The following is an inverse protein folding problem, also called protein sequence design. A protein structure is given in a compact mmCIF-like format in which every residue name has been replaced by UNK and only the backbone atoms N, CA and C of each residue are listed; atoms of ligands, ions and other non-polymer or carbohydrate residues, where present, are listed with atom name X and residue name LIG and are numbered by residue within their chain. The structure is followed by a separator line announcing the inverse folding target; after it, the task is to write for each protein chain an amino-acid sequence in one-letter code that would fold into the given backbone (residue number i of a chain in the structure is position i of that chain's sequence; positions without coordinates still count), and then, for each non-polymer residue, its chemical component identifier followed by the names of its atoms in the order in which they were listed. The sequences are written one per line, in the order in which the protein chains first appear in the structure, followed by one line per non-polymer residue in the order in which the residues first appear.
data_IF_346847238834
#
_entry.id   IF_346847238834
#
_cell.length_a   1.000
_cell.length_b   1.000
_cell.length_c   1.000
_cell.angle_alpha   90.00
_cell.angle_beta   90.00
_cell.angle_gamma   90.00
#
_symmetry.space_group_name_H-M   'P 1'
#
loop_
_entity.id
_entity.type
_entity.pdbx_description
1 polymer ?
#
# COMPACT_ATOMS: atom_id res chain seq x y z
N UNK A 1 7.82 -27.98 1.89
CA UNK A 1 7.72 -28.43 2.96
C UNK A 1 9.04 -29.27 3.24
N UNK A 2 9.41 -29.99 4.45
CA UNK A 2 10.95 -30.75 4.19
C UNK A 2 10.41 -31.54 5.62
N UNK A 3 10.03 -32.91 5.48
CA UNK A 3 10.54 -34.10 6.63
C UNK A 3 11.53 -34.43 7.06
N UNK A 4 11.95 -34.12 8.06
CA UNK A 4 13.81 -34.39 8.32
C UNK A 4 13.38 -35.16 10.09
N UNK A 5 14.39 -36.84 9.93
CA UNK A 5 13.92 -37.90 10.60
C UNK A 5 15.64 -37.85 11.59
N UNK A 6 16.29 -36.88 11.38
CA UNK A 6 17.99 -37.07 11.47
C UNK A 6 18.41 -35.97 12.70
N UNK A 7 17.60 -34.47 12.62
CA UNK A 7 18.08 -33.92 13.57
C UNK A 7 17.40 -34.01 14.68
N UNK A 8 15.98 -34.07 14.86
CA UNK A 8 15.72 -34.22 16.14
C UNK A 8 16.19 -35.46 17.21
N UNK A 9 16.61 -36.62 16.60
CA UNK A 9 17.77 -37.44 17.02
C UNK A 9 19.22 -37.02 17.55
N UNK A 10 19.58 -36.35 16.85
CA UNK A 10 21.25 -35.54 17.13
C UNK A 10 20.66 -34.66 17.81
N UNK A 11 19.85 -33.46 18.24
CA UNK A 11 19.60 -32.81 19.36
C UNK A 11 19.19 -33.38 20.53
N UNK A 12 18.74 -34.50 20.86
CA UNK A 12 18.13 -35.49 22.06
C UNK A 12 16.74 -35.29 22.03
N UNK A 13 15.81 -34.53 20.82
CA UNK A 13 14.51 -34.76 21.32
C UNK A 13 14.01 -35.66 21.29
N UNK A 14 13.41 -35.79 22.38
CA UNK A 14 12.23 -37.44 22.83
C UNK A 14 11.05 -36.50 23.26
N UNK A 15 9.74 -37.21 23.06
CA UNK A 15 8.59 -37.25 23.63
C UNK A 15 8.37 -38.78 24.58
N UNK A 16 7.32 -38.77 25.36
CA UNK A 16 6.75 -39.98 25.55
C UNK A 16 5.48 -40.51 25.00
N UNK A 17 5.60 -41.67 24.22
CA UNK A 17 4.60 -42.22 23.69
C UNK A 17 3.00 -42.95 24.47
N UNK A 18 2.47 -43.62 23.91
CA UNK A 18 1.09 -43.78 24.54
C UNK A 18 1.41 -45.10 25.40
N UNK A 19 2.34 -45.84 25.01
CA UNK A 19 3.02 -46.98 25.98
C UNK A 19 3.95 -46.79 26.62
N UNK A 20 4.12 -45.30 26.80
CA UNK A 20 5.36 -45.09 28.12
C UNK A 20 6.64 -44.87 27.57
N UNK A 21 6.28 -45.58 26.19
CA UNK A 21 7.95 -45.42 25.89
C UNK A 21 8.68 -44.25 25.43
N UNK A 22 9.87 -43.95 25.37
CA UNK A 22 10.64 -42.55 24.62
C UNK A 22 10.73 -43.03 23.47
N UNK A 23 10.42 -41.60 22.29
CA UNK A 23 10.31 -41.56 20.93
C UNK A 23 11.07 -40.54 20.69
N UNK A 24 11.94 -40.50 19.29
CA UNK A 24 12.00 -39.54 18.74
C UNK A 24 11.14 -38.52 17.78
N UNK A 25 10.57 -37.44 17.93
CA UNK A 25 9.78 -36.49 17.08
C UNK A 25 10.48 -36.71 15.39
N UNK A 26 9.38 -36.70 14.61
CA UNK A 26 9.44 -36.30 13.05
C UNK A 26 9.30 -34.57 13.42
N UNK A 27 10.19 -33.96 12.80
CA UNK A 27 10.90 -32.33 12.34
C UNK A 27 9.95 -32.27 11.07
N UNK A 28 9.11 -31.09 11.27
CA UNK A 28 8.74 -30.91 9.64
C UNK A 28 9.04 -29.27 9.76
N UNK A 29 10.04 -29.14 8.49
CA UNK A 29 10.24 -27.86 7.79
C UNK A 29 9.79 -26.94 7.16
N UNK A 30 8.85 -25.67 7.40
CA UNK A 30 7.94 -24.99 6.27
C UNK A 30 8.53 -23.59 7.08
N UNK A 31 8.89 -23.34 5.41
CA UNK A 31 8.94 -21.61 4.93
C UNK A 31 7.66 -21.46 4.16
N UNK A 32 6.52 -20.67 4.22
CA UNK A 32 5.60 -20.42 4.10
C UNK A 32 5.59 -19.26 2.58
N UNK A 33 6.55 -18.24 3.07
CA UNK A 33 7.26 -17.20 1.92
C UNK A 33 8.96 -17.80 1.27
N UNK A 34 9.20 -18.13 1.65
CA UNK A 34 11.00 -18.70 1.49
C UNK A 34 11.68 -17.31 2.35
N UNK A 35 12.74 -16.71 1.58
CA UNK A 35 13.20 -15.62 2.13
C UNK A 35 12.14 -14.36 1.89
N UNK A 36 12.48 -13.52 2.32
CA UNK A 36 11.86 -11.99 2.16
C UNK A 36 12.12 -11.41 0.81
N UNK A 37 13.43 -11.18 0.44
CA UNK A 37 14.05 -10.50 -0.53
C UNK A 37 13.49 -11.26 -2.18
N UNK A 38 12.96 -12.74 -1.91
CA UNK A 38 12.41 -13.54 -2.90
C UNK A 38 11.36 -13.21 -3.34
N UNK A 39 10.88 -12.96 -1.96
CA UNK A 39 9.38 -12.92 -2.27
C UNK A 39 8.85 -11.37 -2.61
N UNK A 40 9.42 -10.40 -1.86
CA UNK A 40 9.38 -9.36 -2.57
C UNK A 40 9.92 -9.11 -4.12
N UNK A 41 10.92 -9.87 -4.38
CA UNK A 41 11.29 -9.75 -6.15
C UNK A 41 10.34 -10.32 -6.73
N UNK A 42 9.42 -11.33 -6.00
CA UNK A 42 8.44 -12.23 -6.99
C UNK A 42 7.16 -10.82 -6.74
N UNK A 43 6.45 -10.53 -5.77
CA UNK A 43 5.40 -9.22 -6.15
C UNK A 43 5.99 -8.22 -7.18
N UNK A 44 7.44 -7.78 -7.06
CA UNK A 44 7.55 -6.64 -7.84
C UNK A 44 7.21 -7.62 -9.11
N UNK A 45 7.95 -8.50 -9.65
CA UNK A 45 7.16 -8.98 -10.53
C UNK A 45 6.09 -9.06 -11.09
N UNK A 46 5.26 -9.88 -10.51
CA UNK A 46 3.90 -9.92 -10.67
C UNK A 46 2.80 -9.13 -10.82
N UNK A 47 3.34 -7.89 -10.22
CA UNK A 47 2.21 -6.21 -10.15
C UNK A 47 3.12 -5.91 -11.00
N UNK A 48 4.23 -5.95 -12.05
CA UNK A 48 5.18 -5.10 -12.72
C UNK A 48 5.14 -4.02 -11.95
N UNK A 49 5.79 -3.63 -10.43
CA UNK A 49 5.69 -2.54 -9.72
C UNK A 49 4.80 -1.57 -9.44
N UNK A 50 3.40 -2.29 -9.89
CA UNK A 50 2.20 -1.90 -9.51
C UNK A 50 1.40 -2.30 -8.47
N UNK A 51 2.15 -2.09 -7.27
CA UNK A 51 1.42 -2.44 -5.95
C UNK A 51 0.49 -2.30 -5.63
N UNK A 52 -0.67 -3.15 -4.80
CA UNK A 52 -1.59 -2.92 -4.35
C UNK A 52 -1.07 -1.81 -3.12
N UNK A 53 -2.23 -1.20 -2.93
CA UNK A 53 -2.48 0.03 -1.81
C UNK A 53 -1.75 -0.51 -0.59
N UNK A 54 -2.04 -1.86 -0.56
CA UNK A 54 -1.55 -1.86 1.22
C UNK A 54 -0.19 -2.37 1.04
N UNK A 55 -0.01 -2.59 0.03
CA UNK A 55 2.20 -2.55 -0.50
C UNK A 55 2.63 -1.75 -0.98
N UNK A 56 1.93 -1.09 -1.48
CA UNK A 56 2.67 0.03 -2.07
C UNK A 56 3.29 1.33 -1.11
N UNK A 57 4.43 1.50 -1.50
CA UNK A 57 5.29 2.47 -0.30
C UNK A 57 5.19 3.41 -0.30
N UNK A 58 4.39 4.25 -1.55
CA UNK A 58 3.50 5.56 -1.40
C UNK A 58 2.31 4.86 -1.92
N UNK A 59 1.07 5.56 -0.94
CA UNK A 59 -0.28 4.85 -1.49
C UNK A 59 -0.82 6.06 -2.43
N UNK A 60 -0.83 6.91 -1.47
CA UNK A 60 -1.49 8.32 -2.37
C UNK A 60 -0.42 9.77 -2.97
N UNK A 61 -0.43 10.14 -4.05
CA UNK A 61 0.42 11.03 -4.39
C UNK A 61 -0.60 12.55 -4.76
N UNK A 62 -0.62 13.47 -3.44
CA UNK A 62 -1.09 14.53 -4.16
C UNK A 62 -0.62 15.96 -4.82
N UNK A 63 -1.02 16.23 -5.74
CA UNK A 63 -0.57 17.45 -6.77
C UNK A 63 -1.59 18.51 -6.84
N UNK A 64 -0.67 20.06 -6.42
CA UNK A 64 -1.55 20.93 -6.77
C UNK A 64 -1.24 21.44 -8.05
N UNK A 65 -2.04 22.34 -8.28
CA UNK A 65 -2.65 23.11 -9.66
C UNK A 65 -1.66 24.41 -9.41
N UNK A 66 -1.90 25.07 -8.40
CA UNK A 66 -0.40 26.18 -8.45
C UNK A 66 -0.18 26.55 -7.18
N UNK A 67 1.02 27.38 -6.64
CA UNK A 67 1.54 27.31 -5.67
C UNK A 67 0.39 28.08 -4.31
N UNK A 68 -0.55 28.69 -4.49
CA UNK A 68 -1.90 29.37 -3.89
C UNK A 68 -2.39 27.91 -2.95
N UNK A 69 -2.44 26.19 -3.92
CA UNK A 69 -3.06 25.68 -3.16
C UNK A 69 -2.04 24.19 -2.54
N UNK A 70 -0.55 25.23 -2.40
CA UNK A 70 0.42 24.44 -1.69
C UNK A 70 -0.01 23.66 -0.28
N UNK A 71 -0.64 24.66 0.63
CA UNK A 71 -0.48 24.49 1.88
C UNK A 71 -1.73 23.85 2.52
N UNK A 72 -2.76 23.48 1.07
CA UNK A 72 -3.58 22.66 1.00
C UNK A 72 -3.14 21.43 0.91
N UNK A 73 -2.50 20.95 -0.61
CA UNK A 73 -1.94 19.72 -0.49
C UNK A 73 -0.95 19.42 0.34
N UNK A 74 -0.76 20.07 1.02
CA UNK A 74 0.42 19.70 2.35
C UNK A 74 -0.61 19.15 3.65
N UNK A 75 -1.93 19.74 3.64
CA UNK A 75 -2.48 19.64 4.69
C UNK A 75 -3.69 18.45 4.56
N UNK A 76 -3.54 18.11 3.26
CA UNK A 76 -4.17 17.46 3.20
C UNK A 76 -3.24 15.41 3.22
N UNK A 77 -1.89 15.89 2.55
CA UNK A 77 -1.25 14.83 2.99
C UNK A 77 -1.11 14.36 4.25
N UNK A 78 -0.92 15.12 5.12
CA UNK A 78 -0.66 15.27 6.77
C UNK A 78 -1.89 14.80 7.47
N UNK A 79 -2.81 15.31 7.07
CA UNK A 79 -4.54 14.20 7.05
C UNK A 79 -4.05 12.87 7.19
N UNK A 80 -3.96 12.84 6.13
CA UNK A 80 -4.08 10.91 5.59
C UNK A 80 -2.35 10.30 6.58
N UNK A 81 -1.58 11.24 6.15
CA UNK A 81 -0.64 10.07 6.98
C UNK A 81 -0.68 10.26 8.43
N UNK A 82 -1.45 11.06 9.27
CA UNK A 82 -2.58 10.69 10.81
C UNK A 82 -3.00 9.95 11.13
N UNK A 83 -3.67 9.41 9.90
CA UNK A 83 -4.45 7.81 10.19
C UNK A 83 -3.78 6.79 9.38
N UNK A 84 -2.46 7.17 9.18
CA UNK A 84 -1.78 5.33 9.10
C UNK A 84 -1.34 5.52 7.35
N UNK A 85 -1.95 6.35 6.21
CA UNK A 85 -1.43 6.40 5.21
C UNK A 85 -0.25 6.77 4.84
N UNK A 86 0.54 6.29 3.50
CA UNK A 86 1.70 6.41 3.50
C UNK A 86 1.09 7.40 2.18
N UNK A 87 1.00 8.93 2.13
CA UNK A 87 1.08 10.02 1.70
C UNK A 87 2.26 11.18 1.07
N UNK A 88 2.09 11.66 0.13
CA UNK A 88 3.44 12.72 -0.26
C UNK A 88 2.40 13.42 -1.42
N UNK A 89 3.28 14.68 -1.04
CA UNK A 89 2.68 16.24 -1.75
C UNK A 89 3.87 16.52 -2.96
N UNK A 90 3.40 16.47 -4.22
CA UNK A 90 4.30 16.98 -5.29
C UNK A 90 3.77 19.02 -5.20
N UNK A 91 4.53 19.35 -4.29
CA UNK A 91 4.63 20.98 -4.25
C UNK A 91 5.35 21.86 -5.62
N UNK A 92 6.00 21.05 -6.47
CA UNK A 92 6.49 21.93 -7.61
C UNK A 92 6.49 22.72 -8.54
N UNK A 93 6.84 23.65 -8.93
CA UNK A 93 6.07 24.90 -10.16
C UNK A 93 6.26 23.78 -11.16
N UNK A 94 5.28 22.94 -11.33
CA UNK A 94 5.04 22.73 -12.76
C UNK A 94 3.69 22.01 -13.28
N UNK A 95 3.79 21.97 -14.52
CA UNK A 95 2.38 22.23 -14.79
C UNK A 95 1.72 20.80 -14.48
N UNK A 96 0.40 20.38 -14.00
CA UNK A 96 -0.61 19.94 -12.92
C UNK A 96 -0.27 18.61 -14.07
N UNK A 97 -0.42 18.58 -15.33
CA UNK A 97 -0.35 17.47 -16.23
C UNK A 97 0.86 16.50 -16.24
N UNK A 98 2.10 17.48 -15.74
CA UNK A 98 3.48 16.67 -15.67
C UNK A 98 3.73 16.01 -14.43
N UNK A 99 2.99 16.74 -13.41
CA UNK A 99 2.88 16.16 -11.80
C UNK A 99 2.59 14.83 -12.00
N UNK A 100 1.23 14.88 -12.94
CA UNK A 100 0.01 13.56 -12.38
C UNK A 100 0.54 12.65 -13.10
N UNK A 101 1.54 12.85 -14.70
CA UNK A 101 2.32 12.05 -15.53
C UNK A 101 3.69 11.30 -14.73
N UNK A 102 4.38 12.06 -13.89
CA UNK A 102 5.60 11.84 -12.91
C UNK A 102 5.20 10.56 -11.83
N UNK A 103 3.85 11.09 -11.09
CA UNK A 103 3.33 10.47 -10.16
C UNK A 103 2.61 9.06 -10.93
N UNK A 104 2.30 8.96 -11.93
CA UNK A 104 1.50 7.70 -12.73
C UNK A 104 2.84 7.01 -13.31
N UNK A 105 4.00 7.67 -13.47
CA UNK A 105 5.33 6.74 -13.80
C UNK A 105 5.69 5.96 -12.36
N UNK A 106 5.22 6.89 -11.09
CA UNK A 106 5.88 5.86 -9.84
C UNK A 106 4.96 4.44 -9.41
N UNK A 107 3.66 4.47 -10.43
CA UNK A 107 2.98 3.43 -10.52
C UNK A 107 2.15 3.55 -9.20
N UNK A 108 2.13 4.33 -8.62
CA UNK A 108 0.92 4.87 -7.48
C UNK A 108 -0.42 4.83 -7.38
N UNK A 109 -1.08 3.72 -6.44
CA UNK A 109 -2.28 3.65 -6.73
C UNK A 109 -3.37 4.67 -6.81
N UNK A 110 -3.22 5.69 -6.07
CA UNK A 110 -4.25 7.38 -6.23
C UNK A 110 -3.34 8.02 -6.24
N UNK A 111 -3.97 9.03 -7.62
CA UNK A 111 -3.57 10.30 -7.53
C UNK A 111 -4.51 11.72 -6.89
N UNK A 112 -4.18 12.46 -6.10
CA UNK A 112 -5.29 13.24 -5.55
C UNK A 112 -4.75 14.54 -6.54
N UNK A 113 -5.92 15.24 -7.16
CA UNK A 113 -5.43 16.84 -7.33
C UNK A 113 -6.51 17.99 -6.77
N UNK A 114 -5.39 18.84 -6.47
CA UNK A 114 -5.98 20.12 -5.77
C UNK A 114 -5.97 20.79 -6.09
N UNK A 115 -7.01 21.64 -6.39
CA UNK A 115 -7.32 23.10 -7.15
C UNK A 115 -8.02 23.86 -5.97
N UNK A 116 -8.23 25.28 -6.60
CA UNK A 116 -9.00 26.14 -5.91
C UNK A 116 -10.05 26.06 -5.89
N UNK A 117 -11.17 24.87 -6.41
CA UNK A 117 -12.48 23.79 -6.41
C UNK A 117 -12.61 22.93 -5.32
N UNK A 118 -11.84 22.77 -4.65
CA UNK A 118 -11.46 21.74 -4.19
C UNK A 118 -11.16 22.25 -2.77
N UNK A 119 -10.73 23.15 -2.44
CA UNK A 119 -10.26 24.12 -0.89
C UNK A 119 -11.96 23.88 -0.54
N UNK A 120 -11.61 23.96 1.05
CA UNK A 120 -12.95 24.03 1.65
C UNK A 120 -13.49 25.63 1.41
N UNK A 121 -14.82 25.22 1.21
CA UNK A 121 -16.06 26.91 1.12
C UNK A 121 -16.15 26.99 2.38
N UNK A 122 -17.37 27.81 2.41
CA UNK A 122 -17.77 28.02 3.41
C UNK A 122 -18.45 27.26 4.89
N UNK A 123 -18.38 25.64 4.08
CA UNK A 123 -18.71 24.61 4.29
C UNK A 123 -17.59 23.94 5.36
N UNK A 124 -16.42 24.25 5.21
CA UNK A 124 -15.22 23.36 6.22
C UNK A 124 -15.18 22.36 5.29
N UNK A 125 -15.19 21.53 4.61
CA UNK A 125 -15.53 20.32 3.98
C UNK A 125 -14.37 20.60 3.04
N UNK A 126 -13.10 19.35 3.57
CA UNK A 126 -12.16 19.37 2.70
C UNK A 126 -12.54 18.28 1.36
N UNK A 127 -11.90 18.55 0.20
CA UNK A 127 -12.43 17.55 -1.26
C UNK A 127 -10.42 17.40 -1.86
N UNK A 128 -10.73 16.62 -2.86
CA UNK A 128 -10.22 16.02 -3.05
C UNK A 128 -10.55 15.29 -4.78
N UNK A 129 -9.94 15.57 -5.59
CA UNK A 129 -10.43 15.27 -7.27
C UNK A 129 -9.45 13.87 -7.23
N UNK A 130 -9.99 12.63 -7.35
CA UNK A 130 -9.41 11.56 -6.99
C UNK A 130 -9.47 10.57 -8.65
N UNK A 131 -7.78 10.20 -9.01
CA UNK A 131 -7.71 9.71 -9.96
C UNK A 131 -7.16 7.87 -9.38
N UNK A 132 -7.70 6.78 -9.68
CA UNK A 132 -6.52 5.99 -9.18
C UNK A 132 -6.05 5.56 -10.67
N UNK A 133 -5.12 4.57 -9.96
CA UNK A 133 -4.47 3.80 -11.29
C UNK A 133 -4.74 3.46 -12.58
N UNK A 134 -4.29 3.87 -13.44
CA UNK A 134 -4.64 3.48 -15.18
C UNK A 134 -5.29 4.85 -15.67
N UNK A 135 -5.31 5.28 -15.06
CA UNK A 135 -6.03 6.91 -15.68
C UNK A 135 -7.94 6.58 -15.34
N UNK A 136 -8.36 5.88 -14.39
CA UNK A 136 -9.68 6.05 -13.91
C UNK A 136 -9.79 7.08 -13.24
N UNK A 137 -10.47 8.04 -13.44
CA UNK A 137 -10.92 8.87 -12.52
C UNK A 137 -12.39 8.98 -11.88
N UNK A 138 -11.85 8.91 -10.81
CA UNK A 138 -13.25 8.67 -9.83
C UNK A 138 -14.03 9.99 -9.38
N UNK A 139 -13.40 11.64 -10.11
CA UNK A 139 -14.38 12.55 -9.41
C UNK A 139 -13.52 13.14 -8.38
N UNK A 140 -14.64 14.14 -7.97
CA UNK A 140 -14.31 15.30 -6.91
C UNK A 140 -15.12 14.18 -5.24
N UNK A 141 -14.72 13.90 -4.54
CA UNK A 141 -15.04 13.35 -3.61
C UNK A 141 -14.53 13.66 -1.86
N UNK A 142 -15.22 14.08 -0.69
CA UNK A 142 -14.63 14.69 0.60
C UNK A 142 -13.36 13.97 0.85
N UNK A 143 -12.42 14.60 1.28
CA UNK A 143 -11.12 14.23 2.01
C UNK A 143 -11.51 12.30 3.14
N UNK A 144 -12.93 12.88 3.55
CA UNK A 144 -13.29 11.70 4.39
C UNK A 144 -13.57 10.23 3.80
N UNK A 145 -14.30 10.61 2.95
CA UNK A 145 -14.61 9.66 1.54
C UNK A 145 -13.58 9.10 1.17
N UNK A 146 -12.85 10.10 0.67
CA UNK A 146 -11.29 9.11 0.01
C UNK A 146 -10.78 8.45 1.35
N UNK A 147 -10.61 8.75 2.25
CA UNK A 147 -9.91 8.33 3.44
C UNK A 147 -10.49 6.97 3.54
N UNK A 148 -11.85 7.20 3.91
CA UNK A 148 -12.72 5.24 3.50
C UNK A 148 -12.39 4.51 2.91
N UNK A 149 -12.25 5.00 1.69
CA UNK A 149 -12.12 4.18 0.27
C UNK A 149 -10.59 3.38 0.59
N UNK A 150 -9.92 4.37 0.91
CA UNK A 150 -8.77 3.98 0.67
C UNK A 150 -8.33 2.57 2.24
N UNK A 151 -8.73 3.21 3.31
CA UNK A 151 -9.20 2.21 4.45
C UNK A 151 -9.20 0.56 3.84
N UNK A 152 -10.61 0.96 3.04
CA UNK A 152 -11.32 -0.45 2.81
C UNK A 152 -10.01 -1.21 1.99
N UNK A 153 -9.62 -0.22 0.76
CA UNK A 153 -8.40 -1.12 -0.19
C UNK A 153 -7.46 -1.98 0.40
N UNK A 154 -6.92 -1.39 1.45
CA UNK A 154 -5.89 -1.79 2.53
C UNK A 154 -6.41 -2.84 3.33
N UNK A 155 -7.48 -2.56 3.99
CA UNK A 155 -7.89 -3.71 4.75
C UNK A 155 -8.78 -4.61 4.00
N UNK A 156 -8.77 -5.31 2.85
CA UNK A 156 -9.20 -5.79 2.28
C UNK A 156 -8.43 -6.11 0.79
N UNK A 157 -7.11 -6.01 1.45
CA UNK A 157 -6.34 -6.44 0.62
C UNK A 157 -6.46 -6.23 -0.73
N UNK A 158 -7.22 -5.00 -1.12
CA UNK A 158 -7.96 -5.17 -2.91
C UNK A 158 -6.62 -4.67 -4.07
N UNK A 159 -6.76 -5.03 -4.79
CA UNK A 159 -6.10 -4.29 -6.13
C UNK A 159 -6.62 -3.31 -6.66
N UNK A 160 -6.48 -1.73 -7.03
CA UNK A 160 -6.84 -0.72 -7.75
C UNK A 160 -6.00 -0.60 -8.86
N UNK A 161 -6.88 -0.04 -10.11
CA UNK A 161 -6.54 0.02 -11.34
C UNK A 161 -6.73 -1.49 -11.99
N UNK A 162 -6.40 -1.11 -13.35
CA UNK A 162 -6.16 -3.02 -14.05
C UNK A 162 -4.98 -3.41 -13.64
N UNK A 163 -5.36 -4.43 -13.01
CA UNK A 163 -4.12 -5.91 -13.44
C UNK A 163 -3.72 -5.75 -14.52
N UNK A 164 -2.36 -5.53 -14.68
CA UNK A 164 -1.50 -5.20 -16.08
C UNK A 164 -1.57 -6.67 -17.05
#
# INVERSE_FOLDING_TARGET
MQVDFQMPGRLGAEYVAEDNTRQVPVMLHRAIIGSMERFIGMLVEHYAGAMPPWLAPVQVGIANISEGQAAYAQDVAQTLKKQGFRAEADLRNEKITYKIRALALQKLPYILVVGDKEKPAADGIKRVAVRARGGVDLGVMTLESFAALLAADVAQRRQVGPAG
#
